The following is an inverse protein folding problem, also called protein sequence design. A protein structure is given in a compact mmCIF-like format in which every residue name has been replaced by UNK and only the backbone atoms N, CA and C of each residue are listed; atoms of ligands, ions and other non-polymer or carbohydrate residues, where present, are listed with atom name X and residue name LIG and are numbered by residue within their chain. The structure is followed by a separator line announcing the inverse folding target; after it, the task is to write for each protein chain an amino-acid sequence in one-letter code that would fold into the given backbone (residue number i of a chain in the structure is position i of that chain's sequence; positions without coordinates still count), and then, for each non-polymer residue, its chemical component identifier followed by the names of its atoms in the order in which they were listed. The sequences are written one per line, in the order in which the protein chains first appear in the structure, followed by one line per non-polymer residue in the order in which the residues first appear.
data_IF_992701715401
#
_entry.id   IF_992701715401
#
_cell.length_a   1.000
_cell.length_b   1.000
_cell.length_c   1.000
_cell.angle_alpha   90.00
_cell.angle_beta   90.00
_cell.angle_gamma   90.00
#
_symmetry.space_group_name_H-M   'P 1'
#
loop_
_entity.id
_entity.type
_entity.pdbx_description
1 polymer ?
#
# COMPACT_ATOMS: atom_id res chain seq x y z
N UNK A 1 41.42 -18.22 9.15
CA UNK A 1 41.01 -16.86 9.96
C UNK A 1 40.05 -15.65 9.33
N UNK A 2 41.04 -15.17 7.85
CA UNK A 2 40.13 -14.49 7.34
C UNK A 2 38.81 -14.63 6.56
N UNK A 3 38.12 -15.69 5.82
CA UNK A 3 37.26 -16.02 5.70
C UNK A 3 36.20 -16.13 6.67
N UNK A 4 36.19 -16.38 7.63
CA UNK A 4 35.57 -17.18 9.32
C UNK A 4 35.06 -15.61 9.71
N UNK A 5 36.09 -14.64 9.74
CA UNK A 5 35.49 -13.26 9.51
C UNK A 5 35.26 -12.44 8.94
N UNK A 6 34.76 -12.59 7.28
CA UNK A 6 34.04 -12.41 6.43
C UNK A 6 32.36 -13.18 6.17
N UNK A 7 32.64 -14.32 6.81
CA UNK A 7 31.19 -14.59 7.19
C UNK A 7 30.53 -14.20 8.04
N UNK A 8 30.91 -13.95 9.18
CA UNK A 8 30.50 -13.25 10.69
C UNK A 8 29.90 -11.92 10.10
N UNK A 9 30.93 -11.22 9.36
CA UNK A 9 30.56 -9.90 9.37
C UNK A 9 29.03 -10.21 7.94
N UNK A 10 29.18 -10.92 7.32
CA UNK A 10 28.30 -11.19 6.27
C UNK A 10 27.19 -11.78 6.75
N UNK A 11 26.75 -12.55 7.78
CA UNK A 11 25.95 -13.28 8.63
C UNK A 11 24.92 -11.91 9.69
N UNK A 12 26.27 -11.40 10.00
CA UNK A 12 25.47 -10.12 10.75
C UNK A 12 24.94 -9.11 10.31
N UNK A 13 25.28 -8.61 8.86
CA UNK A 13 24.60 -7.32 7.94
C UNK A 13 23.26 -8.25 7.58
N UNK A 14 23.32 -9.37 7.17
CA UNK A 14 22.30 -10.37 7.05
C UNK A 14 20.85 -10.13 8.22
N UNK A 15 21.64 -10.76 9.16
CA UNK A 15 20.42 -10.33 10.27
C UNK A 15 20.06 -9.48 10.81
N UNK A 16 21.06 -7.91 10.65
CA UNK A 16 20.66 -6.84 10.76
C UNK A 16 19.12 -6.44 9.83
N UNK A 17 19.77 -6.70 8.59
CA UNK A 17 18.34 -6.86 7.48
C UNK A 17 17.26 -7.42 7.91
N UNK A 18 17.27 -8.24 8.06
CA UNK A 18 16.12 -9.43 8.44
C UNK A 18 15.48 -8.69 9.82
N UNK A 19 15.64 -8.44 10.63
CA UNK A 19 15.11 -7.75 11.57
C UNK A 19 14.61 -6.86 11.46
N UNK A 20 15.44 -6.28 10.90
CA UNK A 20 15.08 -4.32 10.35
C UNK A 20 13.38 -4.62 9.69
N UNK A 21 13.53 -5.60 8.60
CA UNK A 21 12.25 -5.84 7.55
C UNK A 21 11.50 -6.35 8.60
N UNK A 22 11.81 -7.25 9.21
CA UNK A 22 10.57 -7.67 10.15
C UNK A 22 10.10 -6.76 10.91
N UNK A 23 10.16 -5.95 11.68
CA UNK A 23 10.19 -4.70 12.53
C UNK A 23 9.18 -3.83 11.31
N UNK A 24 9.51 -3.40 10.20
CA UNK A 24 9.12 -2.81 9.25
C UNK A 24 7.42 -3.36 8.93
N UNK A 25 7.47 -4.41 8.74
CA UNK A 25 6.47 -5.39 8.30
C UNK A 25 5.45 -5.02 9.73
N UNK A 26 5.83 -5.50 10.71
CA UNK A 26 5.10 -5.59 11.82
C UNK A 26 4.60 -4.08 12.23
N UNK A 27 5.36 -3.07 12.30
CA UNK A 27 5.23 -1.68 12.01
C UNK A 27 3.96 -0.50 11.13
N UNK A 28 4.16 -1.87 9.89
CA UNK A 28 3.39 -1.15 8.37
C UNK A 28 1.96 -1.87 9.20
N UNK A 29 2.03 -3.27 9.66
CA UNK A 29 0.60 -4.02 9.81
C UNK A 29 -0.64 -3.63 10.49
N UNK A 30 0.85 -2.62 12.37
CA UNK A 30 -0.01 -2.08 13.17
C UNK A 30 -0.76 -0.87 12.74
N UNK A 31 -0.16 -0.02 11.50
CA UNK A 31 -1.28 0.99 11.13
C UNK A 31 -1.89 1.26 9.90
N UNK A 32 -2.05 0.21 9.25
CA UNK A 32 -2.81 -0.72 8.46
C UNK A 32 -4.28 -0.87 9.46
N UNK A 33 -3.64 -1.65 10.36
CA UNK A 33 -4.97 -1.97 11.48
C UNK A 33 -5.51 -0.93 11.63
N UNK A 34 -5.01 0.01 12.41
CA UNK A 34 -5.30 0.97 13.08
C UNK A 34 -6.34 1.98 11.81
N UNK A 35 -5.53 2.35 10.69
CA UNK A 35 -6.61 2.71 10.31
C UNK A 35 -7.65 2.21 9.45
N UNK A 36 -7.63 0.78 9.53
CA UNK A 36 -8.80 -0.50 8.98
C UNK A 36 -9.89 -0.09 10.21
N UNK A 37 -9.90 -0.31 11.21
CA UNK A 37 -10.22 0.13 12.25
C UNK A 37 -10.88 1.31 12.23
N UNK A 38 -10.58 2.15 11.84
CA UNK A 38 -11.02 3.78 11.72
C UNK A 38 -12.41 3.33 10.25
N UNK A 39 -11.43 2.76 9.56
CA UNK A 39 -12.74 2.64 8.06
C UNK A 39 -13.54 2.10 8.32
N UNK A 40 -14.03 1.47 9.58
CA UNK A 40 -15.31 0.23 9.93
C UNK A 40 -14.54 -0.93 9.13
N UNK A 41 -13.04 -1.47 8.94
CA UNK A 41 -13.30 -2.82 8.09
C UNK A 41 -11.82 -3.52 9.12
N UNK A 42 -12.24 -3.62 10.32
CA UNK A 42 -11.10 -4.05 11.19
C UNK A 42 -10.49 -5.46 10.76
N UNK A 43 -11.57 -6.21 10.73
CA UNK A 43 -10.98 -7.92 9.95
C UNK A 43 -9.78 -7.79 8.68
N UNK A 44 -10.21 -6.60 7.91
CA UNK A 44 -9.34 -6.80 6.58
C UNK A 44 -8.07 -6.40 7.23
N UNK A 45 -7.97 -4.83 8.15
CA UNK A 45 -6.73 -5.16 8.83
C UNK A 45 -6.20 -5.59 9.56
N UNK A 46 -6.62 -6.38 10.21
CA UNK A 46 -6.06 -7.60 11.39
C UNK A 46 -5.33 -8.82 10.08
N UNK A 47 -5.82 -9.36 8.71
CA UNK A 47 -5.44 -10.09 8.08
C UNK A 47 -4.59 -9.29 6.36
N UNK A 48 -4.92 -8.40 6.67
CA UNK A 48 -4.04 -7.17 5.66
C UNK A 48 -2.17 -7.90 5.58
N UNK A 49 -1.86 -8.12 4.37
CA UNK A 49 -0.51 -8.83 4.13
C UNK A 49 -0.41 -9.75 4.84
N UNK A 50 -0.78 -10.68 5.49
CA UNK A 50 -0.29 -11.98 5.71
C UNK A 50 0.67 -12.94 4.93
N UNK A 51 0.49 -12.29 3.31
CA UNK A 51 1.36 -13.30 2.57
C UNK A 51 2.79 -12.72 3.01
N UNK A 52 2.94 -11.67 3.40
CA UNK A 52 4.01 -10.49 3.49
C UNK A 52 5.12 -12.05 4.47
N UNK A 53 4.71 -12.81 5.22
CA UNK A 53 4.91 -14.23 6.15
C UNK A 53 5.33 -14.65 5.40
N UNK A 54 5.66 -15.36 3.86
CA UNK A 54 5.73 -16.74 2.86
C UNK A 54 6.87 -16.10 2.85
N UNK A 55 7.45 -17.33 2.83
CA UNK A 55 9.40 -17.23 2.33
C UNK A 55 9.04 -16.76 0.92
N UNK A 56 8.91 -16.82 0.15
CA UNK A 56 9.10 -15.89 -1.27
C UNK A 56 8.82 -14.55 -0.90
N UNK A 57 8.13 -14.29 -0.22
CA UNK A 57 7.88 -12.38 -0.46
C UNK A 57 9.07 -11.91 0.52
N UNK A 58 8.54 -12.74 1.75
CA UNK A 58 9.59 -12.31 2.95
C UNK A 58 11.17 -12.35 2.38
N UNK A 59 11.86 -13.54 2.72
CA UNK A 59 13.20 -13.41 2.61
C UNK A 59 13.69 -12.43 1.00
N UNK A 60 13.13 -12.63 -0.21
CA UNK A 60 13.42 -11.51 -1.34
C UNK A 60 13.64 -10.11 -0.85
N UNK A 61 12.47 -9.69 0.29
CA UNK A 61 12.51 -8.68 0.83
C UNK A 61 13.48 -8.28 1.43
N UNK A 62 13.58 -9.15 2.77
CA UNK A 62 15.09 -9.23 3.06
C UNK A 62 16.39 -8.86 2.84
N UNK A 63 16.38 -9.62 1.80
CA UNK A 63 17.80 -9.43 0.66
C UNK A 63 17.81 -7.82 0.07
N UNK A 64 16.78 -7.58 -0.44
CA UNK A 64 17.07 -5.49 -0.42
C UNK A 64 16.30 -4.97 0.28
N UNK A 65 16.50 -5.45 1.45
CA UNK A 65 15.79 -4.12 2.38
C UNK A 65 17.17 -3.15 2.84
N UNK A 66 16.40 -1.73 3.00
CA UNK A 66 16.72 -0.70 3.04
C UNK A 66 16.56 0.32 4.10
N UNK A 67 15.80 0.31 4.86
CA UNK A 67 14.97 0.89 5.89
C UNK A 67 13.72 1.75 5.79
N UNK A 68 14.02 2.95 5.02
CA UNK A 68 13.52 3.85 4.63
C UNK A 68 12.28 3.72 3.61
N UNK A 69 12.26 2.33 2.65
CA UNK A 69 11.16 2.34 1.61
C UNK A 69 11.61 0.90 1.31
N UNK A 70 10.20 0.76 0.33
CA UNK A 70 9.90 -0.32 -0.35
C UNK A 70 10.87 -1.02 -0.74
N UNK A 71 11.30 -2.70 -0.30
CA UNK A 71 12.25 -3.29 -1.47
C UNK A 71 12.34 -3.84 -2.77
N UNK A 72 10.78 -3.05 -2.96
CA UNK A 72 10.51 -3.74 -4.72
C UNK A 72 11.18 -2.83 -5.63
N UNK A 73 10.96 -1.59 -5.74
CA UNK A 73 11.91 -1.29 -6.86
C UNK A 73 13.15 -1.81 -7.09
N UNK A 74 13.88 -1.54 -6.20
CA UNK A 74 15.56 -2.43 -5.87
C UNK A 74 15.36 -3.71 -6.56
N UNK A 75 14.42 -4.82 -5.91
CA UNK A 75 14.44 -5.77 -6.49
C UNK A 75 14.13 -6.12 -8.28
N UNK A 76 13.34 -4.98 -8.78
CA UNK A 76 12.98 -4.87 -10.39
C UNK A 76 13.95 -4.04 -10.73
N UNK A 77 14.87 -3.08 -10.09
CA UNK A 77 15.86 -2.88 -10.99
C UNK A 77 17.38 -3.52 -11.26
N UNK A 78 17.44 -4.78 -9.90
CA UNK A 78 18.36 -5.84 -9.86
C UNK A 78 18.09 -6.61 -10.66
N UNK A 79 16.90 -7.13 -10.79
CA UNK A 79 16.68 -8.79 -11.08
C UNK A 79 15.54 -8.25 -12.74
N UNK A 80 15.24 -7.24 -12.62
CA UNK A 80 14.38 -7.40 -13.53
C UNK A 80 12.82 -7.25 -13.35
N UNK A 81 12.34 -8.24 -12.51
CA UNK A 81 11.14 -9.36 -11.72
C UNK A 81 11.36 -9.10 -10.41
N UNK A 82 10.21 -9.15 -9.93
CA UNK A 82 10.16 -9.45 -8.10
C UNK A 82 9.09 -10.52 -8.06
N UNK A 83 9.59 -11.85 -7.48
CA UNK A 83 8.48 -12.72 -7.22
C UNK A 83 8.24 -12.42 -5.90
N UNK A 84 8.54 -11.53 -4.60
CA UNK A 84 7.88 -11.24 -3.92
C UNK A 84 6.64 -10.34 -3.97
N UNK A 85 7.02 -9.85 -5.00
CA UNK A 85 5.89 -8.42 -6.11
C UNK A 85 4.50 -8.98 -6.35
N UNK A 86 4.96 -10.27 -7.58
CA UNK A 86 3.98 -10.80 -8.07
C UNK A 86 3.60 -11.86 -7.39
N UNK A 87 3.92 -12.84 -5.75
CA UNK A 87 3.23 -13.67 -5.29
C UNK A 87 2.36 -12.64 -4.43
N UNK A 88 2.54 -10.93 -4.04
CA UNK A 88 1.80 -10.42 -3.20
C UNK A 88 0.87 -9.93 -3.80
N UNK A 89 0.89 -8.84 -5.34
CA UNK A 89 0.02 -8.07 -5.88
C UNK A 89 -1.13 -9.53 -6.16
N UNK A 90 -0.99 -10.58 -6.36
CA UNK A 90 -1.71 -11.80 -6.97
C UNK A 90 -2.58 -12.21 -5.53
N UNK A 91 -2.30 -12.21 -4.29
CA UNK A 91 -3.80 -12.54 -3.12
C UNK A 91 -3.68 -11.70 -2.76
N UNK A 92 -3.49 -10.35 -2.93
CA UNK A 92 -3.82 -9.15 -2.02
C UNK A 92 -4.82 -8.07 -2.96
N UNK A 93 -6.08 -8.44 -2.52
CA UNK A 93 -6.87 -7.36 -3.41
C UNK A 93 -7.47 -5.97 -3.42
N UNK A 94 -6.26 -5.94 -2.02
CA UNK A 94 -6.36 -4.27 -2.13
C UNK A 94 -5.39 -3.73 -2.81
N UNK A 95 -4.57 -4.25 -3.32
CA UNK A 95 -3.54 -3.76 -4.67
C UNK A 95 -4.45 -3.98 -5.71
N UNK A 96 -4.42 -2.19 -6.60
CA UNK A 96 -5.43 -2.11 -8.06
C UNK A 96 -4.64 -3.20 -8.45
N UNK A 97 -3.45 -3.54 -8.81
CA UNK A 97 -3.35 -4.47 -10.24
C UNK A 97 -3.79 -5.93 -9.99
N UNK A 98 -4.38 -6.11 -8.70
CA UNK A 98 -5.38 -7.53 -8.83
C UNK A 98 -6.30 -6.82 -9.89
N UNK A 99 -7.05 -6.06 -10.04
CA UNK A 99 -7.74 -5.81 -10.78
C UNK A 99 -8.28 -5.34 -12.24
N UNK A 100 -6.98 -6.23 -12.40
CA UNK A 100 -6.36 -5.54 -14.32
C UNK A 100 -6.27 -6.74 -14.68
N UNK A 101 -6.99 -6.72 -15.88
CA UNK A 101 -6.89 -8.19 -16.68
C UNK A 101 -6.16 -7.57 -17.75
N UNK A 102 -5.95 -9.14 -18.70
CA UNK A 102 -4.76 -8.70 -20.03
C UNK A 102 -5.32 -9.29 -21.11
N UNK A 103 -5.40 -8.90 -22.09
CA UNK A 103 -5.96 -9.34 -23.02
C UNK A 103 -4.40 -9.46 -24.36
N UNK A 104 -5.04 -10.79 -25.11
CA UNK A 104 -3.94 -11.34 -25.92
C UNK A 104 -3.67 -10.29 -27.07
N UNK A 105 -4.25 -9.56 -27.06
CA UNK A 105 -3.78 -8.28 -28.14
C UNK A 105 -2.85 -7.21 -27.05
N UNK A 106 -2.75 -7.56 -25.89
CA UNK A 106 -1.80 -6.35 -24.78
C UNK A 106 -2.77 -5.34 -24.49
N UNK A 107 -3.94 -5.29 -24.54
CA UNK A 107 -4.76 -4.15 -24.00
C UNK A 107 -5.14 -4.54 -22.59
N UNK A 108 -5.89 -3.62 -21.92
CA UNK A 108 -5.74 -3.56 -20.51
C UNK A 108 -7.40 -3.36 -20.07
N UNK A 109 -8.14 -3.95 -19.25
CA UNK A 109 -9.66 -3.80 -18.33
C UNK A 109 -9.10 -3.65 -17.10
N UNK A 110 -9.56 -2.70 -16.64
CA UNK A 110 -9.39 -2.07 -15.12
C UNK A 110 -10.92 -2.40 -14.74
N UNK A 111 -11.15 -2.91 -13.36
CA UNK A 111 -12.27 -3.53 -13.27
C UNK A 111 -12.45 -2.46 -11.66
N UNK A 112 -13.80 -2.28 -11.12
CA UNK A 112 -14.15 -1.29 -10.24
C UNK A 112 -13.65 -2.28 -8.51
N UNK A 113 -12.75 -1.60 -8.34
CA UNK A 113 -12.74 -2.04 -6.83
C UNK A 113 -13.39 -2.13 -6.05
N UNK A 114 -13.92 -3.36 -5.15
CA UNK A 114 -15.33 -3.07 -3.91
C UNK A 114 -14.52 -1.90 -3.04
N UNK A 115 -16.13 -1.41 -2.73
CA UNK A 115 -15.35 -0.67 -1.11
C UNK A 115 -14.62 -1.36 0.15
N UNK A 116 -14.62 -2.38 -0.01
CA UNK A 116 -13.86 -2.64 1.60
C UNK A 116 -12.45 -2.75 0.99
N UNK A 117 -11.94 -3.25 -0.19
CA UNK A 117 -10.83 -3.53 -0.58
C UNK A 117 -10.26 -2.01 -0.97
N UNK A 118 -10.94 -1.07 -1.45
CA UNK A 118 -10.61 0.15 -1.91
C UNK A 118 -10.27 1.22 -0.78
N UNK A 119 -10.96 0.73 0.32
CA UNK A 119 -10.83 1.57 1.86
C UNK A 119 -9.61 0.96 2.37
N UNK A 120 -9.16 -0.66 2.38
CA UNK A 120 -7.83 -1.15 2.75
C UNK A 120 -6.72 -1.08 1.97
N UNK A 121 -6.84 -0.55 0.61
CA UNK A 121 -5.61 -0.23 0.39
C UNK A 121 -5.06 0.86 0.22
N UNK A 122 -6.12 2.66 0.72
CA UNK A 122 -6.24 3.43 0.91
C UNK A 122 -5.14 3.87 2.27
N UNK A 123 -6.07 2.99 3.03
CA UNK A 123 -5.28 2.46 4.55
C UNK A 123 -4.24 2.11 4.48
N UNK A 124 -3.83 1.01 3.47
CA UNK A 124 -2.24 0.39 2.90
C UNK A 124 -1.30 1.67 3.11
N UNK A 125 -1.60 2.61 1.89
CA UNK A 125 -0.89 3.93 1.31
C UNK A 125 -0.67 4.84 2.51
N UNK A 126 -1.63 5.36 3.39
CA UNK A 126 -1.01 6.02 4.38
C UNK A 126 -0.43 5.20 6.03
N UNK A 127 -0.92 4.05 5.66
CA UNK A 127 0.29 3.35 6.56
C UNK A 127 1.50 3.05 5.64
N UNK A 128 1.84 2.80 4.74
CA UNK A 128 3.14 2.98 4.38
C UNK A 128 4.20 4.41 4.20
N UNK A 129 3.05 5.51 3.99
CA UNK A 129 3.62 7.07 4.01
C UNK A 129 4.24 6.78 5.49
N UNK A 130 3.39 6.56 6.81
CA UNK A 130 3.48 6.87 7.95
C UNK A 130 4.93 6.03 8.60
N UNK A 131 4.47 4.37 8.12
CA UNK A 131 6.07 4.01 8.21
C UNK A 131 7.29 4.33 8.17
N UNK A 132 7.24 4.90 6.72
CA UNK A 132 8.32 5.34 6.07
C UNK A 132 9.12 6.45 6.67
N UNK A 133 8.04 7.23 6.87
CA UNK A 133 8.34 8.80 7.44
C UNK A 133 8.91 8.52 9.10
N UNK A 134 8.26 7.66 9.52
CA UNK A 134 8.64 7.80 11.10
C UNK A 134 10.34 6.82 11.18
N UNK A 135 10.83 5.75 10.16
CA UNK A 135 11.71 5.18 9.96
C UNK A 135 13.12 5.96 9.88
N UNK A 136 12.43 7.31 8.73
CA UNK A 136 12.98 8.40 8.25
C UNK A 136 13.49 9.35 9.28
N UNK A 137 12.95 9.27 10.60
CA UNK A 137 12.88 10.32 11.86
C UNK A 137 12.15 11.72 11.66
N UNK A 138 10.98 11.56 10.42
CA UNK A 138 10.33 12.42 10.34
C UNK A 138 9.05 12.20 10.81
N UNK A 139 8.00 13.53 10.65
CA UNK A 139 6.59 13.28 11.01
C UNK A 139 6.12 13.05 9.90
N UNK A 140 4.80 12.35 9.61
CA UNK A 140 4.22 12.37 8.87
C UNK A 140 3.00 12.93 8.64
N UNK A 141 2.56 13.21 7.54
CA UNK A 141 1.25 14.16 7.47
C UNK A 141 0.38 13.95 6.11
N UNK A 142 -0.93 13.89 6.32
CA UNK A 142 -1.88 13.16 4.99
C UNK A 142 -1.97 13.93 3.83
N UNK A 143 -1.40 15.35 3.99
CA UNK A 143 -0.69 16.31 3.03
C UNK A 143 0.43 15.21 1.95
N UNK A 144 1.22 15.17 3.01
CA UNK A 144 2.58 14.23 2.04
C UNK A 144 1.67 12.94 0.84
N UNK A 145 0.93 12.38 1.89
CA UNK A 145 0.56 11.62 0.63
C UNK A 145 -0.16 12.11 -0.51
N UNK A 146 -0.91 13.00 0.14
CA UNK A 146 -1.74 13.50 -1.31
C UNK A 146 -0.99 14.14 -2.36
N UNK A 147 0.10 14.72 -2.02
CA UNK A 147 1.52 14.97 -3.03
C UNK A 147 2.00 13.93 -3.64
N UNK A 148 2.33 12.71 -3.14
CA UNK A 148 3.16 11.54 -3.23
C UNK A 148 1.42 10.84 -4.53
N UNK A 149 0.49 11.02 -4.07
CA UNK A 149 -0.73 10.46 -5.43
C UNK A 149 -0.75 11.18 -6.11
N UNK A 150 -0.74 12.92 -6.34
CA UNK A 150 -0.47 13.13 -7.84
C UNK A 150 0.55 13.45 -8.25
N UNK A 151 1.79 12.78 -7.86
CA UNK A 151 3.45 12.30 -8.61
C UNK A 151 2.87 10.65 -9.43
N UNK A 152 1.73 9.81 -8.43
CA UNK A 152 1.78 8.37 -8.67
C UNK A 152 0.72 8.60 -10.02
N UNK A 153 -0.06 9.38 -9.70
CA UNK A 153 -1.23 9.43 -10.93
C UNK A 153 -0.59 9.87 -12.61
N UNK A 154 0.27 10.67 -12.63
CA UNK A 154 0.73 11.03 -13.91
C UNK A 154 1.54 9.86 -14.33
N UNK A 155 1.21 8.63 -13.64
CA UNK A 155 2.17 7.69 -14.37
C UNK A 155 1.24 7.07 -15.40
N UNK A 156 1.77 6.90 -16.67
CA UNK A 156 0.82 6.74 -18.02
C UNK A 156 0.15 5.23 -17.87
N UNK A 157 1.70 4.13 -16.79
CA UNK A 157 1.22 3.26 -16.75
C UNK A 157 -0.13 2.46 -15.73
N UNK A 158 -0.30 3.36 -14.98
CA UNK A 158 -1.68 3.46 -13.68
C UNK A 158 -2.59 2.45 -14.60
N UNK A 159 -2.73 1.49 -14.15
CA UNK A 159 -4.08 0.58 -14.17
C UNK A 159 -4.99 0.53 -13.53
N UNK A 160 -5.82 1.92 -13.42
CA UNK A 160 -6.92 1.68 -12.12
C UNK A 160 -8.21 2.22 -13.00
N UNK A 161 -9.44 1.64 -12.42
CA UNK A 161 -10.47 1.95 -13.04
C UNK A 161 -10.79 3.89 -12.79
N UNK A 162 -11.51 4.22 -14.04
CA UNK A 162 -11.15 5.82 -13.85
C UNK A 162 -12.17 6.04 -12.70
N UNK A 163 -13.53 5.51 -12.71
CA UNK A 163 -14.14 6.00 -10.93
C UNK A 163 -14.27 5.45 -10.06
N UNK A 164 -13.25 4.53 -10.16
CA UNK A 164 -12.09 4.47 -8.69
C UNK A 164 -11.02 5.36 -8.88
N UNK A 165 -10.39 5.97 -9.36
CA UNK A 165 -9.55 7.23 -10.04
C UNK A 165 -9.85 7.91 -9.12
N UNK A 166 -11.02 8.50 -9.70
CA UNK A 166 -12.19 9.90 -9.19
C UNK A 166 -12.06 9.66 -7.61
N UNK A 167 -12.70 8.39 -7.59
CA UNK A 167 -12.97 8.32 -5.52
C UNK A 167 -11.63 8.57 -5.20
N UNK A 168 -10.67 8.13 -5.54
CA UNK A 168 -9.57 8.06 -4.70
C UNK A 168 -8.65 9.56 -4.63
N UNK A 169 -8.52 10.20 -5.90
CA UNK A 169 -8.93 11.61 -6.01
C UNK A 169 -9.42 12.44 -5.23
N UNK A 170 -10.43 12.25 -4.92
CA UNK A 170 -11.76 12.98 -4.15
C UNK A 170 -11.74 12.78 -2.34
N UNK A 171 -11.25 11.54 -2.23
CA UNK A 171 -10.61 10.54 -0.49
C UNK A 171 -9.32 11.26 -0.28
N UNK A 172 -8.05 11.60 -1.09
CA UNK A 172 -7.05 12.28 -1.23
C UNK A 172 -7.15 13.12 -0.57
N UNK A 173 -7.62 14.13 -1.62
CA UNK A 173 -7.64 15.72 -1.50
C UNK A 173 -8.79 16.00 -0.23
N UNK A 174 -9.75 15.46 0.33
CA UNK A 174 -10.43 15.25 1.46
C UNK A 174 -9.27 15.12 2.40
N UNK A 175 -8.13 14.36 2.73
CA UNK A 175 -7.81 13.91 4.08
C UNK A 175 -6.25 14.46 4.09
N UNK A 176 -6.02 15.07 3.15
CA UNK A 176 -5.28 16.45 3.46
C UNK A 176 -5.20 17.19 4.65
N UNK A 177 -6.96 17.57 4.87
CA UNK A 177 -7.04 18.99 5.64
C UNK A 177 -7.75 18.27 7.06
N UNK A 178 -7.27 16.62 6.98
CA UNK A 178 -7.74 16.34 8.26
C UNK A 178 -6.61 15.64 8.93
N UNK A 179 -6.83 15.58 10.21
CA UNK A 179 -5.39 14.66 11.43
C UNK A 179 -4.73 13.62 10.39
N UNK A 180 -3.34 13.63 10.72
CA UNK A 180 -2.18 11.91 10.15
C UNK A 180 -2.81 10.89 10.84
N UNK A 181 -4.50 10.56 11.93
CA UNK A 181 -5.04 9.75 12.79
C UNK A 181 -6.05 9.15 11.55
N UNK A 182 -6.91 9.98 10.65
CA UNK A 182 -8.07 10.10 10.32
C UNK A 182 -9.16 9.74 10.97
N UNK A 183 -9.33 10.16 11.93
CA UNK A 183 -10.12 10.27 12.91
C UNK A 183 -11.37 10.52 12.48
N UNK A 184 -11.66 11.36 11.58
CA UNK A 184 -12.73 11.90 10.66
C UNK A 184 -13.61 10.98 10.13
N UNK A 185 -13.17 9.27 9.70
CA UNK A 185 -13.58 8.59 9.41
C UNK A 185 -13.88 7.36 10.05
N UNK A 186 -13.89 7.68 11.61
CA UNK A 186 -14.55 6.88 12.73
C UNK A 186 -16.15 7.27 12.87
N UNK A 187 -16.37 8.17 12.58
CA UNK A 187 -17.87 8.66 11.82
C UNK A 187 -18.41 7.54 11.18
N UNK A 188 -19.88 7.53 11.49
CA UNK A 188 -20.60 6.13 10.64
C UNK A 188 -20.79 6.95 9.58
N UNK A 189 -21.43 8.51 9.42
CA UNK A 189 -21.76 8.89 8.80
C UNK A 189 -20.83 9.41 7.14
N UNK A 190 -19.71 9.47 8.07
CA UNK A 190 -18.44 9.73 7.37
C UNK A 190 -18.15 8.66 6.03
N UNK A 191 -18.11 7.07 6.75
CA UNK A 191 -18.30 6.50 5.77
C UNK A 191 -19.12 6.00 5.20
N UNK A 192 -21.10 5.75 5.34
CA UNK A 192 -21.76 5.91 4.67
C UNK A 192 -21.64 6.75 3.48
N UNK A 193 -21.33 8.03 4.05
CA UNK A 193 -21.27 9.23 2.63
C UNK A 193 -19.87 9.22 1.61
N UNK A 194 -18.83 8.14 2.07
CA UNK A 194 -17.74 8.26 1.21
C UNK A 194 -18.20 6.66 0.38
N UNK A 195 -19.27 5.70 0.80
CA UNK A 195 -19.28 4.56 0.41
C UNK A 195 -20.72 4.84 -0.64
N UNK A 196 -21.56 6.13 -0.80
CA UNK A 196 -22.44 6.18 -1.28
C UNK A 196 -21.84 7.34 -2.51
N UNK A 197 -21.10 7.92 -2.47
CA UNK A 197 -19.68 8.58 -3.42
C UNK A 197 -19.50 7.84 -4.08
N UNK A 198 -18.88 6.38 -3.74
CA UNK A 198 -18.46 5.28 -4.50
C UNK A 198 -19.27 5.06 -5.44
N UNK A 199 -20.40 4.84 -4.93
CA UNK A 199 -21.58 3.74 -5.52
C UNK A 199 -21.90 4.85 -6.50
N UNK A 200 -22.17 6.27 -6.53
CA UNK A 200 -22.73 6.73 -7.66
C UNK A 200 -21.40 7.25 -8.95
N UNK A 201 -20.24 6.92 -8.52
CA UNK A 201 -19.04 7.00 -9.45
C UNK A 201 -19.21 5.81 -10.13
N UNK A 202 -19.74 4.82 -9.26
CA UNK A 202 -19.62 3.54 -10.07
C UNK A 202 -20.79 3.23 -10.88
N UNK A 203 -21.47 4.16 -11.13
CA UNK A 203 -23.23 3.98 -11.71
C UNK A 203 -23.02 4.71 -12.74
N UNK A 204 -22.42 5.69 -12.93
CA UNK A 204 -21.55 7.10 -13.59
C UNK A 204 -22.48 8.30 -13.66
N UNK A 205 -22.99 8.22 -12.31
CA UNK A 205 -23.57 9.38 -11.62
C UNK A 205 -22.48 10.34 -11.49
N UNK A 206 -22.66 11.53 -11.49
CA UNK A 206 -22.04 12.67 -11.21
C UNK A 206 -21.82 13.66 -9.78
N UNK A 207 -20.81 13.40 -9.28
CA UNK A 207 -20.66 14.09 -7.47
C UNK A 207 -21.46 15.15 -7.13
N UNK A 208 -21.78 16.02 -8.70
CA UNK A 208 -21.78 17.57 -8.13
C UNK A 208 -23.28 17.68 -8.82
N UNK A 209 -24.19 16.58 -8.11
CA UNK A 209 -25.26 17.06 -8.27
C UNK A 209 -25.73 16.85 -6.62
#
# INVERSE_FOLDING_TARGET
MVYIVIGLEEMHKYMKKFFGHLKNVLIHKYWVFHYCCKFGIPVRGLLHDMSKFNPIEFFESVKFYQGDKSPIPEIKKVNTVSYAWQHHKGRNPHHYEYWTDHYDDGSRVCHKIPYKYLMELLADWFAAGKTYALNAGKNFSPKDEYEWWLKKKENPNLAIHPATMEFIDMFMYDAQFFSSDMNWMRDKHNREVMKYRLNKLYNGESLLN
#
